data_IF_326832455169
#
_entry.id   IF_326832455169
#
_cell.length_a   1.000
_cell.length_b   1.000
_cell.length_c   1.000
_cell.angle_alpha   90.00
_cell.angle_beta   90.00
_cell.angle_gamma   90.00
#
_symmetry.space_group_name_H-M   'P 1'
#
loop_
_entity.id
_entity.type
_entity.pdbx_description
1 polymer ?
#
# COMPACT_ATOMS: atom_id res chain seq x y z
N UNK A 1 2.82 -20.20 -6.67
CA UNK A 1 2.70 -19.13 -6.88
C UNK A 1 1.02 -19.43 -7.19
N UNK A 2 0.40 -17.98 -6.87
CA UNK A 2 -1.45 -18.58 -5.97
C UNK A 2 -1.95 -18.17 -7.44
N UNK A 3 -2.95 -19.59 -7.68
CA UNK A 3 -3.86 -19.43 -8.86
C UNK A 3 -5.47 -19.51 -8.07
N UNK A 4 -5.28 -18.21 -7.31
CA UNK A 4 -6.89 -17.95 -6.41
C UNK A 4 -7.74 -16.80 -6.30
N UNK A 5 -6.97 -15.83 -7.35
CA UNK A 5 -7.63 -14.34 -7.39
C UNK A 5 -8.24 -14.40 -8.58
N UNK A 6 -9.28 -14.52 -8.91
CA UNK A 6 -10.26 -13.98 -9.61
C UNK A 6 -10.09 -12.53 -10.39
N UNK A 7 -10.13 -11.77 -9.98
CA UNK A 7 -10.55 -10.14 -9.93
C UNK A 7 -9.07 -9.31 -9.81
N UNK A 8 -8.64 -8.21 -10.31
CA UNK A 8 -8.26 -7.21 -10.10
C UNK A 8 -8.51 -5.82 -9.83
N UNK A 9 -10.08 -6.11 -9.77
CA UNK A 9 -10.96 -4.61 -9.59
C UNK A 9 -11.67 -4.73 -8.19
N UNK A 10 -10.94 -3.87 -7.65
CA UNK A 10 -11.88 -3.42 -6.53
C UNK A 10 -12.94 -2.32 -6.73
N UNK A 11 -14.31 -3.00 -6.54
CA UNK A 11 -15.29 -1.91 -7.01
C UNK A 11 -16.18 -1.01 -6.13
N UNK A 12 -16.75 0.03 -6.75
CA UNK A 12 -17.23 1.28 -5.89
C UNK A 12 -18.17 0.90 -4.80
N UNK A 13 -18.72 -0.33 -4.99
CA UNK A 13 -19.90 -0.32 -4.66
C UNK A 13 -19.33 -1.19 -3.00
N UNK A 14 -17.89 -1.49 -2.50
CA UNK A 14 -17.19 -1.94 -1.72
C UNK A 14 -16.11 -0.41 -1.03
N UNK A 15 -15.97 0.11 -1.80
CA UNK A 15 -15.03 1.42 -1.40
C UNK A 15 -15.96 2.55 -0.91
N UNK A 16 -17.19 2.42 -1.39
CA UNK A 16 -18.22 3.53 -0.55
C UNK A 16 -18.64 3.14 0.41
N UNK A 17 -18.85 2.27 0.53
CA UNK A 17 -19.15 1.08 2.35
C UNK A 17 -18.01 1.30 3.08
N UNK A 18 -16.78 1.12 2.55
CA UNK A 18 -15.51 0.89 3.41
C UNK A 18 -14.61 1.80 2.73
N UNK A 19 -14.15 3.25 3.23
CA UNK A 19 -12.74 3.80 3.03
C UNK A 19 -11.54 2.79 3.49
N UNK A 20 -11.44 1.57 4.01
CA UNK A 20 -10.32 1.00 3.84
C UNK A 20 -10.14 0.34 3.05
N UNK A 21 -10.62 -0.40 2.03
CA UNK A 21 -10.79 -0.52 0.62
C UNK A 21 -9.43 -0.39 -0.18
N UNK A 22 -8.73 0.60 0.25
CA UNK A 22 -7.76 1.25 -0.43
C UNK A 22 -6.55 0.61 -0.03
N UNK A 23 -6.65 -0.20 1.22
CA UNK A 23 -5.51 -1.04 1.61
C UNK A 23 -5.01 -2.44 0.74
N UNK A 24 -6.56 -2.40 -0.15
CA UNK A 24 -5.65 -3.79 -1.06
C UNK A 24 -5.15 -2.99 -2.40
N UNK A 25 -5.00 -1.54 -2.74
CA UNK A 25 -3.93 -1.33 -3.87
C UNK A 25 -2.62 -1.74 -3.36
N UNK A 26 -1.61 -1.52 -2.72
CA UNK A 26 -0.53 -1.81 -2.50
C UNK A 26 -0.73 -3.62 -2.63
N UNK A 27 -0.92 -4.52 -1.99
CA UNK A 27 -0.62 -6.06 -2.09
C UNK A 27 -1.39 -6.72 -3.31
N UNK A 28 -2.32 -6.16 -3.83
CA UNK A 28 -2.62 -6.82 -5.00
C UNK A 28 -1.93 -6.20 -6.03
N UNK A 29 -1.22 -5.05 -6.58
CA UNK A 29 -0.07 -3.88 -7.36
C UNK A 29 1.12 -5.12 -7.19
N UNK A 30 1.69 -5.43 -6.22
CA UNK A 30 2.45 -6.20 -5.67
C UNK A 30 2.64 -7.44 -6.20
N UNK A 31 1.39 -8.64 -5.95
CA UNK A 31 1.28 -9.97 -6.41
C UNK A 31 0.48 -10.27 -8.13
N UNK A 32 -0.20 -8.55 -8.50
CA UNK A 32 -0.94 -9.09 -9.79
C UNK A 32 -0.18 -8.59 -10.87
N UNK A 33 0.30 -7.41 -10.26
CA UNK A 33 1.51 -6.34 -11.72
C UNK A 33 0.16 -5.53 -11.90
N UNK A 34 -1.07 -5.68 -12.14
CA UNK A 34 -2.29 -4.53 -12.01
C UNK A 34 -3.27 -4.65 -11.46
N UNK A 35 -3.85 -3.22 -11.16
CA UNK A 35 -4.98 -3.33 -10.08
C UNK A 35 -5.48 -2.04 -10.46
N UNK A 36 -6.85 -2.59 -10.26
CA UNK A 36 -8.00 -0.71 -10.82
C UNK A 36 -9.28 -0.60 -9.20
N UNK A 37 -8.77 0.03 -8.61
CA UNK A 37 -9.53 0.64 -7.14
C UNK A 37 -10.02 1.85 -7.18
N UNK A 38 -11.22 1.60 -6.68
CA UNK A 38 -12.40 3.21 -6.86
C UNK A 38 -11.58 3.74 -5.78
N UNK A 39 -11.46 5.17 -5.95
CA UNK A 39 -11.56 6.30 -5.16
C UNK A 39 -12.06 6.05 -4.14
N UNK A 40 -11.85 6.19 -3.13
CA UNK A 40 -12.48 6.59 -1.45
C UNK A 40 -13.44 8.00 -1.77
N UNK A 41 -14.42 7.95 -1.77
CA UNK A 41 -15.10 9.80 -1.49
C UNK A 41 -14.51 10.45 -0.73
N UNK A 42 -15.44 12.07 -0.07
CA UNK A 42 -15.57 12.85 0.73
C UNK A 42 -15.94 11.90 2.16
N UNK A 43 -15.41 12.09 2.96
CA UNK A 43 -15.78 11.71 4.49
C UNK A 43 -16.25 13.04 5.13
N UNK A 44 -16.76 12.88 6.14
CA UNK A 44 -18.00 13.81 7.21
C UNK A 44 -17.01 14.40 8.16
N UNK A 45 -16.15 13.75 8.17
CA UNK A 45 -15.02 14.27 9.62
C UNK A 45 -13.86 15.31 8.59
N UNK A 46 -13.56 15.24 7.53
CA UNK A 46 -12.83 15.95 6.49
C UNK A 46 -12.59 15.20 5.08
N UNK A 47 -10.96 16.07 4.68
CA UNK A 47 -11.01 15.29 4.03
C UNK A 47 -9.18 14.43 4.53
N UNK A 48 -9.52 13.28 3.73
CA UNK A 48 -8.19 12.55 4.16
C UNK A 48 -7.54 11.89 2.75
N UNK A 49 -6.78 12.78 2.11
CA UNK A 49 -6.10 12.52 0.99
C UNK A 49 -5.47 10.76 0.68
N UNK A 50 -5.64 9.97 -0.28
CA UNK A 50 -4.62 9.25 -0.43
C UNK A 50 -3.62 9.30 -1.03
N UNK A 51 -2.87 10.66 -1.63
CA UNK A 51 -1.78 10.83 -1.94
C UNK A 51 -0.10 9.92 -1.74
N UNK A 52 -0.56 10.19 -0.29
CA UNK A 52 0.64 9.38 0.23
C UNK A 52 0.98 7.72 -0.29
N UNK A 53 -0.40 7.39 -0.71
CA UNK A 53 -0.29 5.64 -1.28
C UNK A 53 0.33 5.66 -2.39
N UNK A 54 0.05 6.47 -3.43
CA UNK A 54 -0.06 6.87 -4.76
C UNK A 54 1.57 7.55 -4.85
N UNK A 55 1.77 8.28 -4.44
CA UNK A 55 3.47 8.59 -4.20
C UNK A 55 4.27 7.50 -3.99
N UNK A 56 3.99 7.07 -2.79
CA UNK A 56 4.98 5.77 -2.60
C UNK A 56 4.96 4.84 -3.59
N UNK A 57 4.01 4.36 -4.23
CA UNK A 57 3.72 3.60 -5.32
C UNK A 57 4.37 3.85 -6.36
N UNK A 58 4.14 5.07 -6.66
CA UNK A 58 4.86 5.50 -7.95
C UNK A 58 6.73 5.20 -7.72
N UNK A 59 6.86 6.30 -6.50
CA UNK A 59 8.73 6.14 -6.32
C UNK A 59 8.51 4.36 -6.26
N UNK A 60 7.99 3.53 -6.18
CA UNK A 60 8.29 1.48 -6.04
C UNK A 60 8.24 1.47 -7.82
N UNK A 61 8.16 2.56 -8.37
CA UNK A 61 8.25 2.37 -10.28
C UNK A 61 6.68 1.66 -10.90
N UNK A 62 5.57 2.26 -9.79
CA UNK A 62 4.15 1.56 -10.44
C UNK A 62 3.64 3.27 -11.58
N UNK A 63 3.40 2.82 -12.27
CA UNK A 63 2.45 3.74 -13.07
C UNK A 63 1.31 3.98 -12.82
N UNK A 64 1.11 5.01 -12.37
CA UNK A 64 -0.85 5.09 -11.68
C UNK A 64 -1.83 6.22 -12.36
N UNK A 65 -2.92 6.18 -12.81
CA UNK A 65 -3.49 6.89 -13.52
C UNK A 65 -4.90 6.85 -12.87
N UNK A 66 -5.34 8.17 -12.54
CA UNK A 66 -6.93 8.42 -11.81
C UNK A 66 -7.27 9.07 -13.05
N UNK A 67 -8.46 8.01 -13.29
CA UNK A 67 -9.87 8.43 -14.49
C UNK A 67 -11.36 7.61 -13.93
N UNK A 68 -12.18 8.27 -14.18
CA UNK A 68 -13.57 8.33 -13.55
C UNK A 68 -14.16 7.95 -12.64
N UNK A 69 -13.30 8.32 -11.52
CA UNK A 69 -13.23 7.70 -9.91
C UNK A 69 -12.59 6.39 -9.55
N UNK A 70 -11.57 5.81 -10.25
CA UNK A 70 -10.48 4.69 -10.12
C UNK A 70 -9.16 5.21 -9.94
N UNK A 71 -8.81 4.57 -9.33
CA UNK A 71 -6.95 4.72 -9.54
C UNK A 71 -6.68 3.46 -10.40
N UNK A 72 -6.04 3.53 -11.04
CA UNK A 72 -5.38 2.00 -12.19
C UNK A 72 -4.25 2.20 -11.86
N UNK A 73 -3.14 1.28 -11.21
CA UNK A 73 -1.70 0.79 -11.15
C UNK A 73 -1.44 -0.11 -11.71
N UNK A 74 -0.15 -0.25 -12.20
CA UNK A 74 0.29 -1.09 -12.82
C UNK A 74 1.60 -1.33 -12.82
N UNK A 75 2.81 -2.25 -12.99
CA UNK A 75 3.54 -2.03 -12.32
C UNK A 75 4.27 -3.99 -12.73
N UNK A 76 5.30 -3.97 -13.54
CA UNK A 76 5.69 -5.36 -14.00
C UNK A 76 6.41 -5.94 -13.27
N UNK A 77 6.72 -4.90 -11.84
CA UNK A 77 7.30 -5.46 -10.51
C UNK A 77 8.12 -4.25 -9.55
N UNK A 78 7.29 -4.03 -8.59
CA UNK A 78 7.79 -3.06 -7.51
C UNK A 78 9.08 -3.28 -7.16
N UNK A 79 9.82 -2.07 -7.22
CA UNK A 79 11.06 -1.94 -6.80
C UNK A 79 11.34 -1.44 -5.40
N UNK A 80 12.33 -1.96 -4.56
CA UNK A 80 12.73 -1.12 -3.24
C UNK A 80 13.51 0.73 -3.60
N UNK A 81 12.46 1.21 -2.76
CA UNK A 81 13.22 2.74 -2.83
C UNK A 81 13.50 3.28 -1.39
N UNK A 82 13.80 3.96 -0.89
CA UNK A 82 13.68 5.09 -0.22
C UNK A 82 12.48 5.75 -0.02
N UNK A 83 11.32 5.73 0.65
CA UNK A 83 10.25 6.47 0.95
C UNK A 83 10.35 7.06 2.26
N UNK A 84 10.04 8.75 1.63
CA UNK A 84 9.86 9.84 3.01
C UNK A 84 8.73 10.27 3.13
N UNK A 85 7.45 10.15 4.02
CA UNK A 85 6.11 10.12 4.34
C UNK A 85 6.02 12.19 4.48
N UNK A 86 5.17 12.56 3.48
CA UNK A 86 4.97 13.85 3.87
C UNK A 86 4.08 14.08 5.30
N UNK A 87 2.91 13.18 5.48
CA UNK A 87 2.62 12.75 6.76
C UNK A 87 2.25 12.09 7.61
N UNK A 88 2.34 11.66 8.32
CA UNK A 88 2.18 10.36 8.84
C UNK A 88 0.70 9.67 8.75
N UNK A 89 0.59 8.40 7.97
CA UNK A 89 -0.44 8.45 8.19
C UNK A 89 -0.65 6.57 8.27
N UNK A 90 -1.71 5.90 8.84
CA UNK A 90 -1.55 4.71 8.97
C UNK A 90 -1.80 3.84 8.13
N UNK A 91 -3.03 4.31 7.41
CA UNK A 91 -3.27 3.09 6.04
C UNK A 91 -2.31 3.34 5.18
N UNK A 92 -1.39 4.42 4.95
CA UNK A 92 -0.24 4.80 3.91
C UNK A 92 0.53 3.88 4.01
N UNK A 93 1.10 3.84 5.79
CA UNK A 93 2.68 3.07 5.94
C UNK A 93 2.20 1.71 5.95
N UNK A 94 0.82 1.25 6.19
CA UNK A 94 0.34 -0.46 5.98
C UNK A 94 0.28 -1.02 4.62
N UNK A 95 0.00 -0.05 3.60
CA UNK A 95 -0.05 -0.55 2.53
C UNK A 95 0.90 -0.24 1.57
N UNK A 96 2.25 0.55 2.01
CA UNK A 96 3.70 0.81 1.72
C UNK A 96 4.60 -0.52 2.26
N UNK A 97 3.92 -0.59 3.21
CA UNK A 97 4.72 -2.15 4.33
C UNK A 97 4.17 -3.01 3.59
N UNK A 98 3.22 -3.40 2.79
CA UNK A 98 2.58 -4.51 2.35
C UNK A 98 3.04 -4.86 0.70
N UNK A 99 3.07 -3.78 0.19
CA UNK A 99 3.58 -3.76 -1.16
C UNK A 99 4.77 -3.81 -1.60
N UNK A 100 5.69 -3.70 -0.41
CA UNK A 100 7.76 -3.55 0.00
C UNK A 100 7.87 -5.57 -0.04
N UNK A 101 6.90 -5.80 1.06
CA UNK A 101 7.50 -7.14 0.98
C UNK A 101 7.39 -7.98 -0.44
N UNK A 102 6.92 -7.56 -1.54
CA UNK A 102 6.90 -8.28 -2.89
C UNK A 102 7.51 -7.26 -3.87
N UNK A 103 8.11 -6.71 -3.56
CA UNK A 103 9.02 -5.82 -4.25
C UNK A 103 10.52 -6.00 -4.47
N UNK A 104 11.00 -5.86 -5.36
CA UNK A 104 12.46 -6.45 -5.66
C UNK A 104 13.38 -5.33 -5.30
N UNK A 105 14.01 -5.73 -3.87
CA UNK A 105 15.40 -5.06 -3.11
C UNK A 105 14.39 -4.95 -2.03
N UNK A 106 15.60 -3.69 -1.48
CA UNK A 106 14.98 -2.68 0.01
C UNK A 106 14.43 -1.68 0.00
N UNK A 107 13.31 -1.55 0.78
CA UNK A 107 12.50 -0.38 0.84
C UNK A 107 12.72 0.22 2.44
N UNK A 108 13.31 1.22 2.49
CA UNK A 108 12.96 1.98 3.63
C UNK A 108 12.24 3.06 3.72
N UNK A 109 11.04 3.19 4.72
CA UNK A 109 9.69 4.12 4.40
C UNK A 109 10.25 4.88 6.30
N UNK A 110 10.45 5.91 5.95
CA UNK A 110 10.54 7.28 7.22
C UNK A 110 9.36 7.95 6.93
N UNK A 111 9.04 8.81 8.58
CA UNK A 111 8.07 9.09 8.57
C UNK A 111 6.92 8.32 8.88
N UNK A 112 7.04 7.22 9.23
CA UNK A 112 6.08 5.88 9.34
C UNK A 112 5.33 6.48 10.31
N UNK A 113 4.03 5.46 10.35
CA UNK A 113 2.75 5.50 11.11
C UNK A 113 3.37 4.40 12.70
N UNK A 114 3.56 4.38 13.81
CA UNK A 114 3.94 3.95 14.66
C UNK A 114 2.70 3.32 15.98
N UNK A 115 1.75 3.32 15.38
CA UNK A 115 0.35 2.72 16.11
C UNK A 115 0.72 0.81 15.90
N UNK A 116 0.06 0.69 17.27
CA UNK A 116 0.16 -0.64 17.61
C UNK A 116 -0.15 -1.40 16.51
N UNK A 117 -1.51 -0.91 15.65
CA UNK A 117 -1.81 -1.73 14.32
C UNK A 117 -0.78 -2.21 13.04
N UNK A 118 0.09 -1.14 13.33
CA UNK A 118 1.18 -1.39 12.44
C UNK A 118 2.69 -2.12 12.50
N UNK A 119 3.03 -2.58 14.19
CA UNK A 119 3.42 -3.72 14.64
C UNK A 119 2.40 -4.73 14.66
N UNK A 120 1.54 -5.19 14.63
CA UNK A 120 0.75 -6.31 14.72
C UNK A 120 0.47 -6.88 13.04
N UNK A 121 0.53 -5.64 12.29
CA UNK A 121 0.43 -6.02 10.57
C UNK A 121 2.10 -6.26 10.43
N UNK A 122 3.11 -5.91 10.51
CA UNK A 122 4.23 -6.57 10.44
C UNK A 122 4.90 -7.91 10.90
N UNK A 123 3.98 -7.60 12.33
CA UNK A 123 4.23 -9.18 12.75
C UNK A 123 3.43 -10.67 12.19
N UNK A 124 2.43 -9.74 11.72
CA UNK A 124 1.58 -11.01 10.94
C UNK A 124 2.36 -11.45 9.44
N UNK A 125 2.82 -10.39 8.87
CA UNK A 125 3.51 -10.21 7.96
C UNK A 125 4.98 -11.32 7.91
N UNK A 126 5.40 -10.81 8.91
CA UNK A 126 6.98 -11.71 9.38
C UNK A 126 6.60 -13.07 9.45
N UNK A 127 5.36 -13.39 10.12
CA UNK A 127 5.28 -15.14 10.03
C UNK A 127 4.87 -15.73 9.22
N UNK A 128 4.45 -14.84 8.46
CA UNK A 128 4.43 -15.20 6.79
C UNK A 128 5.68 -15.47 6.00
N UNK A 129 6.76 -15.20 6.28
CA UNK A 129 7.92 -15.34 5.68
C UNK A 129 8.29 -13.68 5.27
N UNK A 130 7.87 -12.55 5.47
CA UNK A 130 8.17 -11.46 5.31
C UNK A 130 9.23 -10.69 5.94
N UNK A 131 10.23 -10.45 5.58
CA UNK A 131 11.58 -9.28 6.42
C UNK A 131 11.66 -8.04 6.62
N UNK A 132 10.75 -8.00 8.03
CA UNK A 132 11.11 -6.23 8.00
C UNK A 132 11.65 -5.67 9.44
N UNK A 133 11.98 -4.38 9.82
CA UNK A 133 12.94 -4.25 10.26
C UNK A 133 12.92 -2.96 11.23
N UNK A 134 13.06 -2.57 12.67
CA UNK A 134 12.47 -1.04 12.46
C UNK A 134 11.08 -1.09 13.13
N UNK A 135 10.21 -1.63 13.00
CA UNK A 135 8.61 -1.34 12.97
C UNK A 135 8.47 -0.97 14.59
N UNK A 136 7.62 -0.09 14.72
CA UNK A 136 7.63 0.65 15.91
C UNK A 136 7.87 1.86 16.23
N UNK A 137 8.67 1.78 15.20
CA UNK A 137 9.66 3.16 15.15
C UNK A 137 9.05 4.16 13.93
N UNK A 138 9.93 5.68 13.76
CA UNK A 138 9.58 6.21 12.75
C UNK A 138 10.18 6.09 11.50
N UNK A 139 11.16 4.78 11.26
CA UNK A 139 11.66 4.37 10.20
C UNK A 139 11.67 2.84 10.33
N UNK A 140 11.48 2.39 9.12
CA UNK A 140 11.53 0.97 9.01
C UNK A 140 12.13 0.27 7.44
N UNK A 141 12.41 -0.88 7.94
CA UNK A 141 13.19 -1.58 6.22
C UNK A 141 12.45 -2.68 5.97
N UNK A 142 11.87 -3.06 4.64
CA UNK A 142 11.31 -4.04 4.29
C UNK A 142 12.11 -4.67 3.00
N UNK A 143 12.89 -5.94 3.32
CA UNK A 143 13.15 -6.93 2.03
C UNK A 143 11.90 -7.42 1.55
N UNK A 144 12.58 -7.74 0.11
CA UNK A 144 11.38 -8.18 -0.80
C UNK A 144 12.05 -8.97 -1.46
#
# INVERSE_FOLDING_TARGET
>A
MGRGLNSNLVSYELVKTMRASILTLGPLLARLGEVRVSLPGGCAIGQRPVDQHIKGLEKMGAEITLREGYITAKAKKLKGVRIVNDLVTVTGTENLMMAACLAEGHTVIENAAREPEIVDLARCLISMGAKIQGVGTDIFCVEG
#
